data_IF_942576232393
#
_entry.id   IF_942576232393
#
_cell.length_a   1.000
_cell.length_b   1.000
_cell.length_c   1.000
_cell.angle_alpha   90.00
_cell.angle_beta   90.00
_cell.angle_gamma   90.00
#
_symmetry.space_group_name_H-M   'P 1'
#
loop_
_entity.id
_entity.type
_entity.pdbx_description
1 polymer ?
#
# COMPACT_ATOMS: atom_id res chain seq x y z
N UNK A 1 35.82 -1.22 33.54
CA UNK A 1 34.98 -0.57 32.09
C UNK A 1 33.89 -1.95 31.62
N UNK A 2 34.47 -3.12 32.11
CA UNK A 2 33.38 -4.30 31.43
C UNK A 2 32.37 -4.21 32.28
N UNK A 3 32.57 -4.38 33.41
CA UNK A 3 31.23 -4.32 34.67
C UNK A 3 29.83 -3.32 34.16
N UNK A 4 30.46 -2.13 33.79
CA UNK A 4 29.45 -0.90 33.25
C UNK A 4 28.78 -1.32 31.93
N UNK A 5 29.19 -2.17 30.98
CA UNK A 5 28.86 -2.80 29.74
C UNK A 5 28.13 -3.71 30.13
N UNK A 6 28.48 -4.73 30.77
CA UNK A 6 28.01 -5.94 31.29
C UNK A 6 26.24 -5.49 31.59
N UNK A 7 26.64 -4.97 32.83
CA UNK A 7 25.06 -4.07 33.77
C UNK A 7 24.37 -3.43 32.47
N UNK A 8 24.97 -2.35 31.15
CA UNK A 8 24.04 -1.61 30.09
C UNK A 8 23.13 -2.89 29.40
N UNK A 9 24.14 -3.56 29.11
CA UNK A 9 23.86 -4.48 28.08
C UNK A 9 22.53 -5.54 28.86
N UNK A 10 22.51 -6.07 29.64
CA UNK A 10 21.35 -6.71 30.81
C UNK A 10 20.32 -5.58 30.98
N UNK A 11 20.70 -4.39 31.06
CA UNK A 11 19.45 -2.72 31.16
C UNK A 11 18.70 -2.79 29.95
N UNK A 12 19.56 -2.96 29.07
CA UNK A 12 19.16 -2.95 27.49
C UNK A 12 18.37 -4.28 27.44
N UNK A 13 18.72 -5.54 27.47
CA UNK A 13 17.59 -6.71 27.51
C UNK A 13 16.37 -6.58 28.21
N UNK A 14 16.15 -5.99 29.51
CA UNK A 14 15.32 -5.69 30.29
C UNK A 14 14.43 -4.92 29.25
N UNK A 15 14.82 -3.94 29.38
CA UNK A 15 13.84 -2.92 28.96
C UNK A 15 13.03 -3.27 27.17
N UNK A 16 14.02 -4.36 26.22
CA UNK A 16 13.78 -4.22 25.01
C UNK A 16 12.49 -5.91 25.51
N UNK A 17 12.33 -6.29 26.81
CA UNK A 17 11.57 -7.36 27.27
C UNK A 17 10.32 -6.79 27.81
N UNK A 18 10.43 -5.26 28.40
CA UNK A 18 9.06 -4.88 29.03
C UNK A 18 8.40 -3.89 27.45
N UNK A 19 8.88 -3.30 26.68
CA UNK A 19 8.43 -2.97 25.42
C UNK A 19 7.64 -3.91 24.58
N UNK A 20 8.64 -4.72 24.35
CA UNK A 20 7.97 -5.84 23.36
C UNK A 20 6.60 -6.99 23.85
N UNK A 21 6.68 -6.66 25.24
CA UNK A 21 5.38 -7.22 26.18
C UNK A 21 3.82 -6.59 25.93
N UNK A 22 4.29 -5.26 25.80
CA UNK A 22 3.38 -4.18 25.73
C UNK A 22 1.97 -4.61 24.85
N UNK A 23 1.14 -4.39 24.71
CA UNK A 23 -0.02 -4.54 23.65
C UNK A 23 -0.06 -3.88 22.48
N UNK A 24 1.15 -2.82 22.91
CA UNK A 24 1.11 -1.53 21.49
C UNK A 24 2.57 -0.95 22.03
N UNK A 25 4.04 -2.14 21.07
CA UNK A 25 5.30 -1.46 21.50
C UNK A 25 5.72 -0.24 20.77
N UNK A 26 6.24 0.62 21.35
CA UNK A 26 6.84 2.02 20.67
C UNK A 26 7.39 1.30 19.50
N UNK A 27 7.57 1.14 18.24
CA UNK A 27 8.31 1.19 17.45
C UNK A 27 9.99 1.99 17.45
N UNK A 28 9.68 3.47 17.93
CA UNK A 28 10.92 4.38 18.20
C UNK A 28 11.67 3.85 18.96
N UNK A 29 10.89 3.33 20.50
CA UNK A 29 11.92 3.00 21.63
C UNK A 29 12.41 1.58 21.31
N UNK A 30 11.80 0.42 20.88
CA UNK A 30 12.25 -0.55 20.28
C UNK A 30 13.55 -0.13 19.39
N UNK A 31 13.38 0.79 18.30
CA UNK A 31 14.49 0.58 17.37
C UNK A 31 15.71 1.34 18.44
N UNK A 32 15.69 2.17 19.10
CA UNK A 32 16.46 2.73 19.93
C UNK A 32 17.34 2.10 20.75
N UNK A 33 16.16 0.84 21.44
CA UNK A 33 17.03 0.13 21.98
C UNK A 33 17.73 -1.17 21.55
N UNK A 34 17.64 -1.44 20.57
CA UNK A 34 18.06 -1.94 19.34
C UNK A 34 19.59 -1.24 19.05
N UNK A 35 19.36 -0.33 18.69
CA UNK A 35 20.65 0.45 18.20
C UNK A 35 21.76 0.41 19.43
N UNK A 36 21.43 0.27 20.45
CA UNK A 36 22.45 0.52 21.45
C UNK A 36 22.98 -1.05 22.16
N UNK A 37 21.77 -1.97 21.46
CA UNK A 37 22.62 -3.41 21.51
C UNK A 37 23.43 -3.59 20.71
N UNK A 38 23.07 -3.24 18.97
CA UNK A 38 24.19 -3.87 18.11
C UNK A 38 25.54 -2.83 18.63
N UNK A 39 25.50 -1.07 18.75
CA UNK A 39 26.60 -0.62 19.30
C UNK A 39 27.59 -1.30 20.38
N UNK A 40 27.10 -2.13 21.22
CA UNK A 40 27.54 -2.84 22.70
C UNK A 40 28.25 -3.89 21.79
N UNK A 41 27.46 -4.66 21.00
CA UNK A 41 27.95 -5.82 20.16
C UNK A 41 28.84 -5.67 19.05
N UNK A 42 29.10 -4.29 18.48
CA UNK A 42 29.74 -4.30 17.10
C UNK A 42 30.58 -2.75 17.54
N UNK A 43 31.83 -2.79 18.28
CA UNK A 43 31.65 -1.07 18.65
C UNK A 43 32.56 -1.03 17.87
N UNK A 44 33.38 -1.63 16.77
CA UNK A 44 34.00 -1.08 15.70
C UNK A 44 32.79 -0.12 14.57
N UNK A 45 31.83 -0.07 14.77
CA UNK A 45 30.74 0.40 14.02
C UNK A 45 30.65 2.01 13.72
N UNK A 46 31.18 2.41 15.55
CA UNK A 46 31.03 3.77 15.87
C UNK A 46 32.56 4.52 15.56
N UNK A 47 33.39 3.25 14.56
CA UNK A 47 34.62 4.31 14.25
C UNK A 47 34.00 4.59 12.70
N UNK A 48 32.94 4.40 12.19
CA UNK A 48 32.97 4.44 10.63
C UNK A 48 31.71 6.15 10.31
N UNK A 49 32.03 6.65 9.31
CA UNK A 49 31.60 8.21 8.81
C UNK A 49 30.24 7.49 8.99
N UNK A 50 29.51 6.79 8.05
CA UNK A 50 28.54 6.62 7.60
C UNK A 50 27.77 5.03 8.96
N UNK A 51 28.41 5.32 10.26
CA UNK A 51 27.71 4.31 11.29
C UNK A 51 26.45 4.32 11.50
N UNK A 52 25.73 5.71 11.46
CA UNK A 52 24.22 5.51 11.42
C UNK A 52 23.40 5.10 10.56
N UNK A 53 23.60 4.93 9.35
CA UNK A 53 23.47 4.38 8.02
C UNK A 53 23.37 2.39 8.35
N UNK A 54 24.54 2.62 8.56
CA UNK A 54 25.01 0.78 8.85
C UNK A 54 23.70 0.40 10.10
N UNK A 55 23.95 0.85 11.11
CA UNK A 55 23.04 0.85 12.75
C UNK A 55 21.97 0.77 12.22
N UNK A 56 21.20 1.84 11.42
CA UNK A 56 19.76 1.32 10.64
C UNK A 56 19.66 0.50 9.97
N UNK A 57 20.51 -0.07 9.30
CA UNK A 57 19.98 -1.00 8.11
C UNK A 57 20.38 -2.31 8.91
N UNK A 58 21.17 -2.46 10.01
CA UNK A 58 21.07 -3.68 10.75
C UNK A 58 20.29 -4.01 11.90
N UNK A 59 19.90 -2.99 12.48
CA UNK A 59 18.34 -2.33 13.10
C UNK A 59 16.76 -3.16 12.40
N UNK A 60 16.65 -2.22 11.56
CA UNK A 60 15.96 -2.71 10.33
C UNK A 60 15.42 -4.13 10.06
N UNK A 61 16.59 -4.74 9.89
CA UNK A 61 16.36 -6.42 9.55
C UNK A 61 16.25 -7.32 10.71
N UNK A 62 16.37 -6.78 12.10
CA UNK A 62 15.82 -7.77 13.14
C UNK A 62 14.70 -8.13 13.11
N UNK A 63 14.35 -9.41 13.63
CA UNK A 63 13.21 -9.82 13.58
C UNK A 63 12.16 -9.07 14.00
N UNK A 64 12.55 -8.75 15.40
CA UNK A 64 11.44 -7.72 15.85
C UNK A 64 11.11 -6.34 15.33
N UNK A 65 11.87 -5.70 14.61
CA UNK A 65 11.30 -5.03 13.99
C UNK A 65 10.40 -4.32 12.59
N UNK A 66 10.85 -6.26 11.83
CA UNK A 66 10.15 -6.58 10.71
C UNK A 66 8.73 -6.86 11.23
N UNK A 67 8.27 -7.34 12.29
CA UNK A 67 7.13 -8.06 12.71
C UNK A 67 6.12 -6.21 13.00
N UNK A 68 7.04 -5.39 13.50
CA UNK A 68 6.26 -4.46 13.92
C UNK A 68 6.02 -3.40 12.69
N UNK A 69 7.23 -3.32 11.94
CA UNK A 69 6.56 -2.79 10.48
C UNK A 69 5.58 -3.74 9.88
N UNK A 70 5.56 -5.03 10.12
CA UNK A 70 4.41 -5.83 8.87
C UNK A 70 3.06 -5.21 9.62
N UNK A 71 3.13 -5.03 11.17
CA UNK A 71 1.56 -5.28 11.71
C UNK A 71 1.03 -3.72 11.48
N UNK A 72 1.89 -2.61 11.06
CA UNK A 72 1.64 -1.22 10.96
C UNK A 72 1.25 -1.52 9.41
N UNK A 73 1.72 -2.37 8.33
CA UNK A 73 1.03 -2.18 6.95
C UNK A 73 0.26 -2.84 6.67
N UNK A 74 -0.36 -4.25 7.63
CA UNK A 74 -1.78 -4.70 7.05
C UNK A 74 -3.07 -3.56 7.19
N UNK A 75 -2.85 -3.23 5.52
CA UNK A 75 -4.00 -2.58 5.10
C UNK A 75 -4.63 -3.58 3.92
N UNK A 76 -6.24 -4.55 4.99
CA UNK A 76 -6.62 -5.40 4.54
C UNK A 76 -7.70 -4.80 3.35
N UNK A 77 -7.55 -5.01 2.43
CA UNK A 77 -8.93 -4.87 1.14
C UNK A 77 -10.08 -5.75 1.43
N UNK A 78 -11.00 -4.82 2.55
CA UNK A 78 -12.32 -5.48 2.77
C UNK A 78 -13.70 -5.55 1.96
N UNK A 79 -13.58 -5.07 0.76
CA UNK A 79 -14.63 -4.85 -0.02
C UNK A 79 -13.80 -4.71 -1.29
N UNK A 80 -14.32 -4.65 -2.31
CA UNK A 80 -14.29 -4.11 -3.66
C UNK A 80 -15.72 -3.92 -4.56
N UNK A 81 -16.16 -2.83 -4.66
CA UNK A 81 -17.75 -2.79 -5.14
C UNK A 81 -17.15 -2.15 -6.81
N UNK A 82 -18.00 -3.15 -8.20
CA UNK A 82 -17.54 -3.18 -9.20
C UNK A 82 -19.26 -2.70 -9.57
N UNK A 83 -19.21 -0.94 -9.91
CA UNK A 83 -19.83 0.05 -10.71
C UNK A 83 -19.83 -0.47 -12.06
N UNK A 84 -20.43 -0.57 -12.65
CA UNK A 84 -20.79 -0.39 -14.22
C UNK A 84 -21.13 1.11 -14.80
N UNK A 85 -20.16 1.88 -14.57
CA UNK A 85 -20.54 3.34 -15.18
C UNK A 85 -20.47 3.63 -16.61
N UNK A 86 -21.61 4.40 -16.80
CA UNK A 86 -21.62 4.41 -18.59
C UNK A 86 -20.65 6.15 -19.05
N UNK A 87 -19.13 5.39 -19.79
CA UNK A 87 -18.46 6.81 -20.26
C UNK A 87 -18.91 7.92 -20.86
N UNK A 88 -20.36 7.76 -21.13
CA UNK A 88 -20.98 8.73 -22.19
C UNK A 88 -21.64 9.98 -21.03
N UNK A 89 -22.08 9.16 -19.92
CA UNK A 89 -22.91 9.97 -18.48
C UNK A 89 -22.33 10.15 -17.32
N UNK A 90 -21.22 9.35 -17.10
CA UNK A 90 -20.42 9.04 -15.96
C UNK A 90 -21.23 8.61 -14.72
N UNK A 91 -22.21 7.62 -14.95
CA UNK A 91 -23.52 7.62 -13.95
C UNK A 91 -23.50 5.98 -14.20
N UNK A 92 -24.33 5.23 -13.12
CA UNK A 92 -24.26 4.22 -13.20
C UNK A 92 -25.30 3.34 -14.36
N UNK A 93 -25.05 2.52 -15.36
CA UNK A 93 -25.69 2.19 -16.08
C UNK A 93 -26.67 1.21 -15.33
N UNK A 94 -28.13 2.04 -15.72
CA UNK A 94 -29.81 1.03 -15.29
C UNK A 94 -30.27 0.36 -16.54
N UNK A 95 -30.10 1.01 -18.23
CA UNK A 95 -30.59 0.28 -18.96
C UNK A 95 -29.80 -0.05 -20.32
N UNK A 96 -28.85 -1.13 -20.23
CA UNK A 96 -27.60 -1.15 -21.13
C UNK A 96 -27.87 -1.57 -22.36
N UNK A 97 -27.33 -0.71 -23.08
CA UNK A 97 -26.59 -0.65 -24.71
C UNK A 97 -25.50 -1.44 -25.06
N UNK A 98 -25.40 -2.24 -25.39
CA UNK A 98 -24.34 -3.01 -26.16
C UNK A 98 -24.09 -3.58 -26.95
N UNK A 99 -22.93 -2.32 -27.53
CA UNK A 99 -21.86 -2.42 -28.36
C UNK A 99 -21.83 -3.55 -29.36
N UNK A 100 -21.58 -3.41 -30.49
CA UNK A 100 -20.87 -5.00 -31.33
C UNK A 100 -19.10 -4.98 -30.81
N UNK A 101 -18.97 -4.09 -30.39
CA UNK A 101 -18.09 -4.37 -29.65
C UNK A 101 -17.79 -4.81 -28.13
N UNK A 102 -19.04 -5.50 -27.07
CA UNK A 102 -19.64 -5.54 -26.48
C UNK A 102 -19.49 -4.35 -25.10
N UNK A 103 -19.17 -3.48 -25.90
CA UNK A 103 -19.01 -2.43 -24.09
C UNK A 103 -20.33 -1.80 -24.20
N UNK A 104 -20.65 -1.63 -23.05
CA UNK A 104 -21.77 -1.57 -22.23
C UNK A 104 -21.94 0.19 -21.70
N UNK A 105 -22.89 0.79 -22.56
CA UNK A 105 -23.39 1.98 -22.01
C UNK A 105 -24.87 2.72 -21.69
N UNK A 106 -25.35 3.54 -21.11
CA UNK A 106 -26.66 3.78 -20.80
C UNK A 106 -27.10 3.89 -22.36
N UNK A 107 -28.19 3.40 -22.22
CA UNK A 107 -28.89 3.24 -23.39
C UNK A 107 -29.80 4.66 -24.16
N UNK A 108 -30.53 5.47 -23.35
CA UNK A 108 -30.77 6.68 -23.78
C UNK A 108 -29.21 7.41 -24.28
N UNK A 109 -28.15 7.16 -23.35
CA UNK A 109 -27.23 8.00 -23.66
C UNK A 109 -26.53 7.65 -25.03
N UNK A 110 -26.47 6.59 -25.09
CA UNK A 110 -25.68 5.44 -26.35
C UNK A 110 -26.94 5.90 -27.91
N UNK A 111 -28.42 6.27 -27.42
CA UNK A 111 -28.86 6.16 -28.72
C UNK A 111 -29.13 7.94 -28.80
N UNK A 112 -28.90 8.92 -28.17
CA UNK A 112 -28.51 10.21 -27.93
C UNK A 112 -27.53 10.44 -28.98
N UNK A 113 -26.30 9.69 -28.45
CA UNK A 113 -24.72 9.69 -29.21
C UNK A 113 -25.08 9.18 -30.26
N UNK A 114 -25.18 8.57 -30.70
CA UNK A 114 -26.02 7.80 -32.52
C UNK A 114 -26.44 8.41 -32.96
N UNK A 115 -27.43 9.43 -32.61
CA UNK A 115 -28.35 10.35 -33.63
C UNK A 115 -27.63 11.87 -33.25
N UNK A 116 -27.06 11.85 -32.56
CA UNK A 116 -25.95 13.37 -32.91
C UNK A 116 -25.00 13.35 -33.95
N UNK A 117 -24.42 12.71 -33.52
CA UNK A 117 -23.17 11.89 -34.44
C UNK A 117 -22.76 11.73 -35.75
N UNK A 118 -22.57 12.72 -36.50
CA UNK A 118 -22.22 11.87 -37.93
C UNK A 118 -21.42 10.31 -38.26
N UNK A 119 -20.62 9.84 -37.08
CA UNK A 119 -20.09 8.68 -36.77
C UNK A 119 -19.65 8.69 -35.61
N UNK A 120 -20.53 7.87 -35.14
CA UNK A 120 -20.79 8.08 -33.58
C UNK A 120 -19.40 6.41 -33.52
N UNK A 121 -19.02 6.69 -32.71
CA UNK A 121 -17.57 5.32 -32.38
C UNK A 121 -17.96 5.47 -30.37
N UNK A 122 -17.11 4.29 -30.47
CA UNK A 122 -17.77 3.44 -28.85
C UNK A 122 -16.15 4.56 -28.07
N UNK A 123 -17.18 5.00 -27.07
CA UNK A 123 -15.99 6.02 -26.34
C UNK A 123 -14.92 5.32 -25.19
N UNK A 124 -15.38 4.10 -25.52
CA UNK A 124 -14.15 3.17 -24.63
C UNK A 124 -12.87 3.45 -25.35
N UNK A 125 -12.02 3.56 -24.61
CA UNK A 125 -10.47 4.10 -24.74
C UNK A 125 -10.09 3.04 -25.58
N UNK A 126 -9.42 3.17 -26.97
CA UNK A 126 -8.72 2.34 -28.29
C UNK A 126 -9.88 1.51 -28.89
N UNK A 127 -11.64 1.61 -28.43
CA UNK A 127 -12.42 0.94 -28.89
C UNK A 127 -12.75 2.07 -30.18
N UNK A 128 -12.22 1.40 -31.86
CA UNK A 128 -12.65 2.37 -32.81
C UNK A 128 -13.75 1.78 -33.57
N UNK A 129 -14.70 0.85 -32.95
CA UNK A 129 -15.78 0.65 -33.44
C UNK A 129 -17.00 1.62 -33.59
N UNK A 130 -17.91 1.74 -34.70
CA UNK A 130 -19.16 2.33 -34.35
C UNK A 130 -20.13 1.75 -34.06
N UNK A 131 -21.20 2.89 -33.75
CA UNK A 131 -22.37 2.16 -32.46
C UNK A 131 -23.52 2.33 -33.69
N UNK A 132 -24.35 1.28 -33.52
CA UNK A 132 -25.56 1.30 -34.61
C UNK A 132 -26.89 1.35 -33.87
N UNK A 133 -27.79 1.81 -34.57
CA UNK A 133 -29.06 1.49 -33.81
C UNK A 133 -29.52 -0.05 -34.14
N UNK A 134 -29.77 -0.48 -33.03
CA UNK A 134 -30.19 -1.89 -32.91
C UNK A 134 -31.22 -1.64 -33.20
N UNK A 135 -31.83 -1.87 -34.66
CA UNK A 135 -33.44 -2.97 -34.52
C UNK A 135 -33.60 -3.76 -34.21
N UNK A 136 -34.89 -3.86 -33.40
CA UNK A 136 -35.16 -5.00 -32.67
C UNK A 136 -36.30 -5.96 -33.75
#
# INVERSE_FOLDING_TARGET
>A
MDEYIARRAEALKAAKNIVMKSPDPEEGLVRKILIHQELLSNRDIALNKDFYSILNSKVSAKPEMVDLINKKEQVECVRVEKRLICPISQKEVVDPYVGECGHVLEKKEAMKYIRNSTRPVCPQIGCNKRLTKKRR
#
